data_IF_674827962685
#
_entry.id   IF_674827962685
#
_cell.length_a   1.000
_cell.length_b   1.000
_cell.length_c   1.000
_cell.angle_alpha   90.00
_cell.angle_beta   90.00
_cell.angle_gamma   90.00
#
_symmetry.space_group_name_H-M   'P 1'
#
loop_
_entity.id
_entity.type
_entity.pdbx_description
1 polymer ?
#
# COMPACT_ATOMS: atom_id res chain seq x y z
N UNK A 1 -6.07 0.75 2.78
CA UNK A 1 -5.86 -0.58 3.53
C UNK A 1 -6.64 -0.28 4.64
N UNK A 2 -6.78 -1.38 5.06
CA UNK A 2 -7.47 -1.68 6.56
C UNK A 2 -6.56 -2.71 7.93
N UNK A 3 -6.61 -2.27 9.14
CA UNK A 3 -5.92 -2.82 10.13
C UNK A 3 -7.16 -3.81 10.77
N UNK A 4 -7.29 -4.93 10.75
CA UNK A 4 -8.39 -5.65 11.82
C UNK A 4 -7.45 -6.42 12.55
N UNK A 5 -7.82 -6.25 14.18
CA UNK A 5 -7.49 -7.23 14.76
C UNK A 5 -8.76 -8.05 15.47
N UNK A 6 -8.36 -9.87 15.69
CA UNK A 6 -8.53 -10.65 15.98
C UNK A 6 -9.12 -11.14 17.42
N UNK A 7 -9.81 -11.48 18.13
CA UNK A 7 -9.69 -11.30 19.98
C UNK A 7 -8.97 -12.93 20.53
N UNK A 8 -8.79 -14.28 19.81
CA UNK A 8 -8.12 -15.51 19.61
C UNK A 8 -7.30 -16.06 18.87
N UNK A 9 -6.84 -16.62 19.05
CA UNK A 9 -5.73 -16.98 17.99
C UNK A 9 -6.70 -18.37 17.58
N UNK A 10 -7.56 -17.69 16.07
CA UNK A 10 -7.99 -19.05 15.52
C UNK A 10 -6.50 -19.42 14.11
N UNK A 11 -5.89 -20.53 13.69
CA UNK A 11 -4.86 -20.22 12.85
C UNK A 11 -5.89 -20.84 11.70
N UNK A 12 -6.08 -19.45 11.10
CA UNK A 12 -6.80 -19.50 9.55
C UNK A 12 -5.14 -19.89 8.72
N UNK A 13 -5.40 -21.06 8.02
CA UNK A 13 -3.79 -22.20 8.12
C UNK A 13 -3.23 -21.36 6.73
N UNK A 14 -3.71 -20.19 6.47
CA UNK A 14 -2.88 -19.52 5.40
C UNK A 14 -2.49 -17.72 5.72
N UNK A 15 -1.19 -17.29 5.80
CA UNK A 15 -0.99 -16.12 5.89
C UNK A 15 -0.79 -15.42 5.62
N UNK A 16 -1.44 -15.28 4.04
CA UNK A 16 -2.12 -14.46 2.95
C UNK A 16 -2.27 -14.54 1.83
N UNK A 17 -3.10 -13.89 1.30
CA UNK A 17 -3.61 -14.38 -0.56
C UNK A 17 -4.00 -13.27 -1.08
N UNK A 18 -4.81 -13.53 -2.61
CA UNK A 18 -5.12 -12.80 -3.25
C UNK A 18 -6.46 -13.03 -3.75
N UNK A 19 -7.42 -12.01 -3.84
CA UNK A 19 -8.54 -12.25 -4.24
C UNK A 19 -9.00 -11.94 -5.97
N UNK A 20 -9.09 -12.81 -6.62
CA UNK A 20 -9.28 -12.87 -8.16
C UNK A 20 -10.29 -12.35 -9.03
N UNK A 21 -11.48 -12.57 -7.70
CA UNK A 21 -12.99 -11.67 -8.07
C UNK A 21 -13.50 -11.21 -7.30
N UNK A 22 -12.92 -10.40 -6.44
CA UNK A 22 -13.46 -9.52 -5.43
C UNK A 22 -13.50 -8.08 -6.03
N UNK A 23 -14.53 -7.03 -6.21
CA UNK A 23 -14.39 -5.71 -6.93
C UNK A 23 -13.63 -5.18 -5.79
N UNK A 24 -13.56 -5.30 -3.95
CA UNK A 24 -13.39 -4.71 -2.88
C UNK A 24 -11.95 -4.76 -2.59
N UNK A 25 -11.39 -5.80 -1.87
CA UNK A 25 -10.49 -6.60 -1.85
C UNK A 25 -9.45 -7.16 -2.99
N UNK A 26 -8.23 -6.82 -3.01
CA UNK A 26 -7.34 -7.39 -3.78
C UNK A 26 -6.46 -8.57 -3.16
N UNK A 27 -5.51 -7.82 -1.89
CA UNK A 27 -5.23 -8.83 -1.33
C UNK A 27 -5.12 -8.94 0.36
N UNK A 28 -5.19 -9.97 1.24
CA UNK A 28 -5.14 -9.95 2.54
C UNK A 28 -4.26 -10.91 2.85
N UNK A 29 -3.45 -10.22 4.19
CA UNK A 29 -2.05 -10.90 5.04
C UNK A 29 -2.53 -10.57 6.19
N UNK A 30 -2.06 -11.65 7.11
CA UNK A 30 -1.85 -11.58 8.67
C UNK A 30 -0.27 -11.13 8.95
N UNK A 31 -0.46 -10.09 9.20
CA UNK A 31 0.56 -9.11 9.98
C UNK A 31 1.32 -9.48 11.45
N UNK A 32 1.00 -10.30 12.02
CA UNK A 32 1.32 -10.96 13.40
C UNK A 32 1.82 -12.26 13.00
N UNK A 33 1.81 -12.79 11.88
CA UNK A 33 3.37 -13.83 11.12
C UNK A 33 4.17 -13.74 10.72
N UNK A 34 3.87 -11.88 10.75
CA UNK A 34 5.95 -11.38 10.50
C UNK A 34 6.69 -11.69 11.35
N UNK A 35 7.78 -12.31 10.92
CA UNK A 35 9.35 -12.31 12.04
C UNK A 35 9.58 -11.28 12.83
N UNK A 36 9.18 -11.64 14.32
CA UNK A 36 9.53 -10.82 15.85
C UNK A 36 8.26 -9.98 15.87
N UNK A 37 7.27 -10.21 15.80
CA UNK A 37 5.52 -9.57 15.59
C UNK A 37 5.15 -10.73 16.88
N UNK A 38 4.54 -10.00 17.63
CA UNK A 38 3.45 -10.54 18.60
C UNK A 38 2.07 -11.43 18.17
N UNK A 39 2.39 -12.77 18.94
CA UNK A 39 0.82 -13.52 18.24
C UNK A 39 -0.33 -13.66 19.17
N UNK A 40 -0.44 -12.69 20.07
CA UNK A 40 -1.01 -12.84 21.20
C UNK A 40 -2.51 -12.21 20.46
N UNK A 41 -2.24 -11.43 19.82
CA UNK A 41 -3.49 -11.32 18.90
C UNK A 41 -3.25 -11.47 17.02
N UNK A 42 -3.94 -11.41 16.52
CA UNK A 42 -4.35 -11.44 14.75
C UNK A 42 -4.03 -10.66 14.72
N UNK A 43 -3.44 -9.68 13.53
CA UNK A 43 -3.65 -8.61 12.94
C UNK A 43 -3.58 -9.21 11.57
N UNK A 44 -4.66 -8.28 10.80
CA UNK A 44 -4.91 -8.84 9.57
C UNK A 44 -4.62 -7.61 8.68
N UNK A 45 -4.18 -7.37 7.56
CA UNK A 45 -3.95 -6.00 6.31
C UNK A 45 -4.76 -6.12 5.32
N UNK A 46 -5.66 -5.76 5.25
CA UNK A 46 -7.01 -6.00 3.83
C UNK A 46 -6.45 -4.30 2.55
N UNK A 47 -6.30 -5.39 1.85
CA UNK A 47 -5.91 -4.01 0.58
C UNK A 47 -6.82 -4.47 -0.48
N UNK A 48 -7.44 -3.13 -0.62
CA UNK A 48 -8.48 -2.46 -1.40
C UNK A 48 -8.08 -3.10 -2.97
N UNK A 49 -8.67 -3.34 -4.01
CA UNK A 49 -8.68 -2.94 -5.26
C UNK A 49 -8.34 -1.46 -6.02
N UNK A 50 -7.73 -1.57 -6.74
CA UNK A 50 -7.55 0.04 -7.73
C UNK A 50 -9.03 1.00 -7.85
N UNK A 51 -9.90 -0.25 -8.50
CA UNK A 51 -11.48 0.32 -8.86
C UNK A 51 -11.63 0.83 -7.09
N UNK A 52 -12.10 -0.07 -6.37
CA UNK A 52 -12.66 0.53 -5.23
C UNK A 52 -11.90 1.69 -4.59
N UNK A 53 -11.07 2.34 -4.49
CA UNK A 53 -10.14 2.95 -3.92
C UNK A 53 -10.60 4.43 -5.07
N UNK A 54 -10.20 3.68 -6.32
CA UNK A 54 -10.84 5.54 -7.52
C UNK A 54 -12.26 5.44 -7.26
N UNK A 55 -13.01 4.50 -6.56
CA UNK A 55 -14.25 5.00 -6.69
C UNK A 55 -14.99 5.93 -5.09
N UNK A 56 -13.83 5.21 -3.72
CA UNK A 56 -13.89 6.14 -2.97
C UNK A 56 -13.66 8.07 -3.01
N UNK A 57 -12.27 7.67 -3.92
CA UNK A 57 -11.44 8.96 -4.11
C UNK A 57 -12.82 9.63 -5.01
N UNK A 58 -13.30 9.03 -6.20
CA UNK A 58 -14.90 10.15 -6.52
C UNK A 58 -15.83 10.65 -5.62
N UNK A 59 -16.06 9.53 -4.53
CA UNK A 59 -16.71 9.89 -3.62
C UNK A 59 -16.64 11.10 -2.86
N UNK A 60 -15.32 11.00 -2.51
CA UNK A 60 -14.36 11.92 -1.32
C UNK A 60 -13.73 13.03 -1.74
N UNK A 61 -13.40 13.07 -2.89
CA UNK A 61 -12.50 14.03 -2.97
C UNK A 61 -10.98 13.77 -2.97
N UNK A 62 -10.18 14.32 -3.07
CA UNK A 62 -8.50 14.45 -3.01
C UNK A 62 -8.25 14.77 -1.25
N UNK A 63 -9.19 15.10 -1.04
CA UNK A 63 -8.66 16.10 0.32
C UNK A 63 -8.73 14.67 1.70
N UNK A 64 -8.43 14.83 2.37
CA UNK A 64 -7.63 13.92 3.54
C UNK A 64 -9.77 13.55 4.28
N UNK A 65 -10.00 12.09 4.26
CA UNK A 65 -11.26 11.57 4.29
C UNK A 65 -11.73 11.39 5.65
N UNK A 66 -12.69 12.14 6.09
CA UNK A 66 -13.40 12.22 7.11
C UNK A 66 -13.34 10.91 8.45
N UNK A 67 -13.12 10.89 9.44
CA UNK A 67 -13.52 9.33 10.12
C UNK A 67 -14.16 9.02 9.73
N UNK A 68 -15.58 8.87 10.17
CA UNK A 68 -16.70 8.50 9.34
C UNK A 68 -16.55 7.58 7.89
N UNK A 69 -15.93 8.30 7.40
CA UNK A 69 -15.93 7.78 5.73
C UNK A 69 -14.68 6.71 6.04
N UNK A 70 -13.73 7.19 6.61
CA UNK A 70 -12.35 5.83 7.06
C UNK A 70 -13.62 4.64 7.90
N UNK A 71 -14.32 4.87 8.34
CA UNK A 71 -15.15 3.86 9.66
C UNK A 71 -15.60 3.11 8.67
N UNK A 72 -16.78 3.90 7.87
CA UNK A 72 -17.58 3.13 6.61
C UNK A 72 -16.74 2.26 5.41
N UNK A 73 -15.51 2.71 5.25
CA UNK A 73 -14.32 1.78 4.71
C UNK A 73 -13.75 0.72 5.00
N UNK A 74 -13.36 0.53 6.41
CA UNK A 74 -12.90 -0.21 7.18
C UNK A 74 -13.93 -1.29 7.19
N UNK A 75 -15.37 -0.69 7.62
CA UNK A 75 -16.18 -1.75 7.60
C UNK A 75 -16.81 -2.42 6.30
N UNK A 76 -16.77 -2.03 4.97
CA UNK A 76 -16.68 -2.81 3.93
C UNK A 76 -15.83 -3.61 3.21
N UNK A 77 -14.72 -3.56 3.38
CA UNK A 77 -13.22 -4.24 3.67
C UNK A 77 -13.17 -5.32 4.92
N UNK A 78 -13.93 -5.07 5.80
CA UNK A 78 -13.54 -6.26 6.75
C UNK A 78 -15.09 -7.25 6.04
N UNK A 79 -16.07 -6.62 5.94
CA UNK A 79 -17.53 -7.33 5.28
C UNK A 79 -17.01 -8.24 4.22
N UNK A 80 -16.42 -8.06 3.26
CA UNK A 80 -15.73 -8.23 2.02
C UNK A 80 -14.95 -9.76 2.46
N UNK A 81 -13.74 -9.51 3.42
CA UNK A 81 -12.89 -10.64 4.51
C UNK A 81 -13.74 -10.99 4.77
N UNK A 82 -14.85 -11.10 5.76
CA UNK A 82 -15.58 -12.20 6.22
C UNK A 82 -16.84 -13.13 5.19
N UNK A 83 -16.38 -12.60 3.57
CA UNK A 83 -17.44 -13.37 2.69
C UNK A 83 -16.32 -14.46 2.47
N UNK A 84 -15.30 -14.87 2.67
CA UNK A 84 -14.15 -15.38 2.39
C UNK A 84 -14.36 -17.06 3.47
N UNK A 85 -14.84 -17.81 2.65
CA UNK A 85 -15.07 -19.08 3.58
C UNK A 85 -14.57 -19.66 4.53
N UNK A 86 -13.38 -18.19 4.91
CA UNK A 86 -12.52 -18.82 6.03
C UNK A 86 -13.44 -18.83 7.57
N UNK A 87 -13.10 -19.29 8.75
CA UNK A 87 -13.58 -19.13 9.78
C UNK A 87 -12.81 -17.83 10.68
N UNK A 88 -13.02 -16.21 10.05
CA UNK A 88 -12.39 -15.24 10.50
C UNK A 88 -13.46 -14.73 11.62
N UNK A 89 -12.95 -15.15 13.04
CA UNK A 89 -13.44 -14.49 14.56
C UNK A 89 -14.22 -12.76 14.22
N UNK A 90 -14.98 -12.68 15.03
CA UNK A 90 -15.13 -11.05 14.90
C UNK A 90 -14.15 -10.37 15.90
N UNK A 91 -14.32 -9.20 14.85
CA UNK A 91 -12.80 -8.34 15.01
C UNK A 91 -13.18 -7.18 16.05
N UNK A 92 -12.18 -6.95 17.25
CA UNK A 92 -12.67 -6.19 18.11
C UNK A 92 -11.74 -4.60 17.89
N UNK A 93 -11.26 -4.46 16.54
CA UNK A 93 -10.42 -3.05 16.34
C UNK A 93 -10.75 -3.06 14.43
N UNK A 94 -10.91 -2.34 13.81
CA UNK A 94 -11.13 -2.05 13.00
C UNK A 94 -10.39 -0.34 12.44
N UNK A 95 -9.62 -0.62 11.39
CA UNK A 95 -9.17 1.27 10.81
C UNK A 95 -8.77 0.90 9.58
N UNK A 96 -8.93 1.60 8.97
CA UNK A 96 -8.53 2.19 7.49
C UNK A 96 -7.83 3.52 7.44
N UNK A 97 -7.21 3.34 6.07
CA UNK A 97 -6.30 4.17 5.88
C UNK A 97 -6.05 4.42 4.50
N UNK A 98 -6.26 5.34 3.79
CA UNK A 98 -6.44 5.83 2.29
C UNK A 98 -4.83 6.76 1.79
N UNK A 99 -4.43 5.86 1.03
CA UNK A 99 -3.08 6.24 0.34
C UNK A 99 -3.48 6.77 -1.11
N UNK A 100 -3.61 8.21 -1.19
CA UNK A 100 -4.05 9.40 -2.39
C UNK A 100 -3.24 8.72 -3.50
N UNK A 101 -1.86 8.28 -3.63
CA UNK A 101 -1.06 8.03 -4.77
C UNK A 101 -0.49 6.87 -4.20
N UNK A 102 -1.23 6.00 -4.12
CA UNK A 102 -0.37 4.31 -3.37
C UNK A 102 0.58 3.54 -4.79
N UNK A 103 0.76 3.85 -5.53
CA UNK A 103 0.99 2.82 -6.83
C UNK A 103 0.98 3.95 -8.34
N UNK A 104 2.41 4.09 -8.84
CA UNK A 104 2.25 4.89 -10.07
C UNK A 104 1.69 3.71 -10.60
N UNK A 105 0.59 4.38 -11.86
CA UNK A 105 0.74 3.67 -13.34
C UNK A 105 1.31 3.51 -14.21
N UNK A 106 2.36 4.32 -14.11
CA UNK A 106 3.25 4.05 -15.36
C UNK A 106 4.55 4.55 -14.93
N UNK A 107 6.04 4.44 -15.27
CA UNK A 107 7.04 4.07 -14.85
C UNK A 107 7.80 5.58 -15.76
N UNK A 108 7.94 6.79 -15.32
CA UNK A 108 8.47 8.03 -16.03
C UNK A 108 9.63 8.31 -16.56
N UNK A 109 10.65 7.23 -15.88
CA UNK A 109 11.97 7.29 -16.46
C UNK A 109 12.57 5.89 -16.41
N UNK A 110 12.05 5.21 -16.61
CA UNK A 110 12.17 3.42 -16.72
C UNK A 110 13.87 3.50 -17.40
N UNK A 111 14.19 4.08 -17.94
CA UNK A 111 15.77 3.59 -18.53
C UNK A 111 16.74 4.86 -18.01
N UNK A 112 16.83 5.96 -17.66
CA UNK A 112 17.22 6.87 -16.96
C UNK A 112 17.70 6.82 -15.60
N UNK A 113 16.25 6.17 -14.76
CA UNK A 113 16.19 5.84 -13.54
C UNK A 113 15.65 6.74 -13.03
N UNK A 114 16.00 7.69 -13.04
CA UNK A 114 15.56 9.25 -12.54
C UNK A 114 15.39 10.13 -13.46
N UNK A 115 14.69 11.34 -13.46
CA UNK A 115 14.69 12.66 -13.88
C UNK A 115 15.71 14.18 -13.42
N UNK A 116 16.50 14.05 -14.52
CA UNK A 116 17.17 15.45 -14.24
C UNK A 116 17.09 16.64 -15.03
N UNK A 117 17.62 17.74 -14.62
CA UNK A 117 17.60 19.21 -14.97
C UNK A 117 19.09 19.26 -14.15
N UNK A 118 19.59 18.84 -15.61
CA UNK A 118 21.25 19.92 -15.41
C UNK A 118 21.31 21.20 -15.29
N UNK A 119 20.95 22.22 -15.98
CA UNK A 119 20.79 23.39 -15.82
C UNK A 119 20.21 23.62 -13.84
N UNK A 120 19.12 23.42 -13.51
CA UNK A 120 18.98 23.61 -12.16
C UNK A 120 19.36 22.56 -11.36
N UNK A 121 20.46 21.75 -11.67
CA UNK A 121 21.31 20.98 -10.91
C UNK A 121 19.67 20.27 -9.97
N UNK A 122 19.08 19.45 -10.53
CA UNK A 122 17.54 18.95 -10.16
C UNK A 122 17.42 17.42 -10.19
N UNK A 123 17.44 16.62 -9.43
CA UNK A 123 17.15 15.65 -9.91
C UNK A 123 15.91 15.00 -8.95
N UNK A 124 14.78 13.93 -9.88
CA UNK A 124 13.68 13.94 -9.07
C UNK A 124 13.78 12.05 -9.42
N UNK A 125 13.62 11.76 -8.04
CA UNK A 125 13.71 10.06 -7.94
C UNK A 125 12.36 9.29 -6.96
N UNK A 126 12.13 8.34 -7.04
CA UNK A 126 10.93 7.84 -6.50
C UNK A 126 10.86 6.30 -7.69
N UNK A 127 9.72 5.52 -6.80
CA UNK A 127 8.95 3.75 -7.85
C UNK A 127 8.56 4.24 -8.54
N UNK A 128 7.90 5.71 -8.80
CA UNK A 128 7.23 5.97 -9.95
C UNK A 128 8.41 6.37 -11.10
N UNK A 129 9.63 6.76 -11.30
CA UNK A 129 10.68 6.48 -11.75
C UNK A 129 10.84 5.22 -12.78
N UNK A 130 10.58 3.98 -12.03
CA UNK A 130 10.96 2.82 -11.83
C UNK A 130 10.04 1.53 -12.10
N UNK A 131 9.84 1.71 -11.22
CA UNK A 131 8.88 0.50 -10.99
C UNK A 131 8.01 0.52 -9.35
N UNK A 132 7.09 0.53 -9.06
CA UNK A 132 6.02 0.55 -8.41
C UNK A 132 6.22 -0.18 -6.88
N UNK A 133 7.26 -0.28 -6.47
CA UNK A 133 8.17 -1.28 -5.16
C UNK A 133 9.10 -0.36 -4.86
N UNK A 134 9.43 -0.96 -3.94
CA UNK A 134 10.38 -0.52 -2.86
C UNK A 134 11.88 -0.63 -3.60
N UNK A 135 12.11 -1.44 -4.61
CA UNK A 135 13.25 -1.84 -5.24
C UNK A 135 13.44 -0.32 -5.91
N UNK A 136 12.49 -0.14 -7.36
CA UNK A 136 12.11 0.76 -8.19
C UNK A 136 12.47 2.22 -7.42
N UNK A 137 11.99 2.51 -6.17
CA UNK A 137 12.49 3.42 -5.55
C UNK A 137 14.13 3.80 -5.02
N UNK A 138 14.33 2.54 -4.83
CA UNK A 138 15.86 2.04 -4.32
C UNK A 138 16.46 2.71 -5.15
N UNK A 139 16.55 1.94 -6.24
CA UNK A 139 17.41 2.24 -7.97
C UNK A 139 17.17 3.80 -8.33
N UNK A 140 15.88 4.46 -8.32
CA UNK A 140 15.79 5.72 -8.46
C UNK A 140 16.93 6.27 -7.77
N UNK A 141 16.54 6.70 -6.45
CA UNK A 141 17.67 7.06 -5.56
C UNK A 141 18.79 7.03 -5.93
N UNK A 142 19.77 5.75 -5.72
CA UNK A 142 20.62 5.96 -6.16
C UNK A 142 21.26 6.20 -7.73
N UNK A 143 20.47 6.54 -8.60
CA UNK A 143 20.36 7.17 -9.93
C UNK A 143 20.61 8.21 -9.87
N UNK A 144 19.83 9.19 -8.98
CA UNK A 144 19.78 10.73 -8.58
C UNK A 144 21.05 11.01 -8.48
N UNK A 145 21.61 10.13 -7.09
CA UNK A 145 22.54 10.63 -5.88
C UNK A 145 23.85 10.52 -7.19
N UNK A 146 23.96 9.74 -8.04
CA UNK A 146 25.29 9.62 -8.90
C UNK A 146 24.96 10.92 -9.30
N UNK A 147 24.20 11.45 -10.28
CA UNK A 147 24.13 12.28 -10.99
C UNK A 147 24.66 13.90 -10.48
N UNK A 148 23.82 13.84 -8.90
CA UNK A 148 24.26 15.28 -8.25
C UNK A 148 25.78 14.73 -7.66
N UNK A 149 26.67 13.48 -7.45
CA UNK A 149 27.93 13.56 -6.98
C UNK A 149 28.86 14.13 -8.17
N UNK A 150 28.72 13.45 -9.79
CA UNK A 150 28.71 13.81 -10.57
C UNK A 150 29.44 15.35 -11.03
N UNK A 151 27.82 16.30 -10.91
CA UNK A 151 28.08 17.37 -10.85
C UNK A 151 29.25 18.46 -9.50
N UNK A 152 29.16 17.43 -8.30
CA UNK A 152 29.71 18.27 -7.48
C UNK A 152 31.58 18.36 -7.41
N UNK A 153 31.67 16.76 -8.27
CA UNK A 153 32.95 16.27 -8.51
C UNK A 153 33.72 17.17 -9.84
N UNK A 154 33.16 18.72 -10.58
CA UNK A 154 33.31 19.28 -11.59
C UNK A 154 33.30 20.48 -11.44
N UNK A 155 33.17 20.92 -10.09
CA UNK A 155 33.40 21.93 -9.09
C UNK A 155 34.75 21.91 -8.61
#
# INVERSE_FOLDING_TARGET
>A
MEYVSLPTIFEIPIQGFSFKSSKVLHRAFCDSSKPGRSRNSERWVLHSTAEYAQDVIAQTGLQKPSSATLTKVAEELFQEFLSTKLSIPQAFFKKAHRWGSAFPAISVAENEKCLWDAKKRLAVCGDFCVSPNVEGAIISGLAAAAKCSEVLCRL
#
